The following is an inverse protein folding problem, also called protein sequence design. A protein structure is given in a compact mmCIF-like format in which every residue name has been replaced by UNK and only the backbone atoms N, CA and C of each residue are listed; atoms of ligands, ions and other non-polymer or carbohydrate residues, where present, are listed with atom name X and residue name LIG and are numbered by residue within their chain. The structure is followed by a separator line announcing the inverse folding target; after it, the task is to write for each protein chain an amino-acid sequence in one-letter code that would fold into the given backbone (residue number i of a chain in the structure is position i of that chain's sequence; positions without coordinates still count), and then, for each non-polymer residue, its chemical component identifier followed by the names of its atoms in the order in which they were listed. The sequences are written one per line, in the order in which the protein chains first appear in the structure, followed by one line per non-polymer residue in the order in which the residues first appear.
data_IF_330253187996
#
_entry.id   IF_330253187996
#
_cell.length_a   1.000
_cell.length_b   1.000
_cell.length_c   1.000
_cell.angle_alpha   90.00
_cell.angle_beta   90.00
_cell.angle_gamma   90.00
#
_symmetry.space_group_name_H-M   'P 1'
#
loop_
_entity.id
_entity.type
_entity.pdbx_description
1 polymer ?
#
# COMPACT_ATOMS: atom_id res chain seq x y z
N UNK A 1 -20.16 -21.52 -26.21
CA UNK A 1 -18.91 -22.22 -25.69
C UNK A 1 -18.37 -20.90 -25.53
N UNK A 2 -18.78 -19.52 -24.65
CA UNK A 2 -17.73 -18.33 -24.29
C UNK A 2 -17.79 -18.42 -22.84
N UNK A 3 -18.38 -19.06 -22.18
CA UNK A 3 -18.27 -19.40 -20.93
C UNK A 3 -16.57 -20.01 -20.25
N UNK A 4 -15.89 -20.72 -20.66
CA UNK A 4 -15.05 -20.91 -19.94
C UNK A 4 -13.82 -19.98 -20.41
N UNK A 5 -13.58 -18.98 -20.88
CA UNK A 5 -12.25 -18.14 -21.35
C UNK A 5 -12.38 -16.85 -19.82
N UNK A 6 -13.39 -16.80 -19.35
CA UNK A 6 -13.77 -15.82 -18.52
C UNK A 6 -13.30 -16.64 -16.74
N UNK A 7 -13.35 -17.55 -16.65
CA UNK A 7 -13.08 -18.79 -15.54
C UNK A 7 -11.38 -18.38 -15.40
N UNK A 8 -11.09 -18.94 -16.88
CA UNK A 8 -9.72 -18.78 -16.87
C UNK A 8 -8.97 -17.56 -16.20
N UNK A 9 -9.15 -16.49 -16.26
CA UNK A 9 -8.61 -15.28 -16.13
C UNK A 9 -8.67 -14.67 -15.14
N UNK A 10 -9.68 -15.07 -13.95
CA UNK A 10 -9.32 -14.82 -12.37
C UNK A 10 -8.45 -14.91 -11.52
N UNK A 11 -7.77 -16.89 -11.51
CA UNK A 11 -6.86 -17.40 -10.60
C UNK A 11 -5.74 -16.26 -11.08
N UNK A 12 -5.58 -15.72 -12.56
CA UNK A 12 -4.31 -15.57 -12.86
C UNK A 12 -4.09 -13.75 -12.12
N UNK A 13 -5.08 -13.12 -12.22
CA UNK A 13 -5.04 -12.07 -12.06
C UNK A 13 -4.99 -11.81 -10.12
N UNK A 14 -5.29 -12.74 -9.53
CA UNK A 14 -5.29 -12.82 -8.45
C UNK A 14 -3.66 -13.24 -7.75
N UNK A 15 -3.31 -14.10 -8.76
CA UNK A 15 -1.39 -14.65 -8.39
C UNK A 15 -0.88 -13.33 -8.66
N UNK A 16 -1.43 -12.37 -10.05
CA UNK A 16 0.04 -11.57 -10.18
C UNK A 16 -0.60 -10.70 -8.95
N UNK A 17 -1.75 -10.30 -8.78
CA UNK A 17 -2.10 -8.95 -7.47
C UNK A 17 -1.21 -9.73 -6.31
N UNK A 18 -1.13 -11.12 -5.68
CA UNK A 18 -0.76 -11.43 -4.26
C UNK A 18 0.97 -11.51 -5.09
N UNK A 19 1.77 -11.45 -6.15
CA UNK A 19 2.93 -11.24 -6.37
C UNK A 19 3.49 -10.29 -5.86
N UNK A 20 2.51 -9.35 -6.44
CA UNK A 20 3.38 -7.85 -6.59
C UNK A 20 2.75 -7.32 -5.28
N UNK A 21 1.60 -7.56 -4.37
CA UNK A 21 1.34 -6.91 -3.17
C UNK A 21 2.49 -7.22 -2.34
N UNK A 22 2.46 -8.63 -1.93
CA UNK A 22 3.54 -9.58 -1.17
C UNK A 22 4.98 -9.22 -1.76
N UNK A 23 5.23 -9.09 -2.70
CA UNK A 23 6.61 -8.77 -3.18
C UNK A 23 6.88 -8.10 -2.63
N UNK A 24 6.12 -6.49 -2.59
CA UNK A 24 6.34 -5.05 -2.23
C UNK A 24 6.61 -5.17 -0.52
N UNK A 25 5.76 -5.90 -0.10
CA UNK A 25 5.38 -6.05 1.42
C UNK A 25 6.71 -6.28 2.02
N UNK A 26 7.22 -7.82 1.03
CA UNK A 26 8.18 -8.70 2.36
C UNK A 26 9.33 -7.64 1.42
N UNK A 27 9.94 -6.89 0.68
CA UNK A 27 10.83 -6.07 0.24
C UNK A 27 10.90 -5.08 1.16
N UNK A 28 10.43 -4.30 1.41
CA UNK A 28 9.97 -3.20 2.09
C UNK A 28 10.26 -3.62 3.43
N UNK A 29 9.88 -4.51 4.09
CA UNK A 29 9.98 -4.88 5.09
C UNK A 29 11.39 -5.46 5.59
N UNK A 30 11.95 -6.39 4.86
CA UNK A 30 13.04 -6.50 5.06
C UNK A 30 13.98 -5.91 5.20
N UNK A 31 13.88 -4.41 4.11
CA UNK A 31 14.73 -2.95 3.65
C UNK A 31 14.54 -2.64 5.14
N UNK A 32 13.48 -2.58 6.12
CA UNK A 32 12.79 -1.50 6.94
C UNK A 32 13.67 -2.55 8.10
N UNK A 33 13.97 -3.90 8.40
CA UNK A 33 14.98 -4.35 9.19
C UNK A 33 16.39 -4.42 9.27
N UNK A 34 16.61 -4.31 8.14
CA UNK A 34 18.08 -4.21 7.45
C UNK A 34 19.01 -3.16 8.00
N UNK A 35 18.30 -1.58 7.44
CA UNK A 35 18.43 -0.54 8.13
C UNK A 35 18.26 -0.05 9.01
N UNK A 36 17.32 -0.29 9.47
CA UNK A 36 16.44 0.29 11.50
C UNK A 36 15.84 1.21 11.21
N UNK A 37 15.29 1.44 9.80
CA UNK A 37 14.24 2.73 9.32
C UNK A 37 13.27 2.51 10.40
N UNK A 38 12.05 3.75 10.38
CA UNK A 38 11.37 3.66 10.90
C UNK A 38 9.81 3.61 10.04
N UNK A 39 9.79 3.61 8.89
CA UNK A 39 9.06 3.79 8.11
C UNK A 39 9.39 3.41 6.40
N UNK A 40 8.63 2.56 5.84
CA UNK A 40 8.85 2.08 4.39
C UNK A 40 9.37 3.61 3.57
N UNK A 41 7.98 4.74 3.71
CA UNK A 41 9.19 6.18 3.44
C UNK A 41 10.06 6.22 4.10
N UNK A 42 10.48 5.99 5.11
CA UNK A 42 11.87 6.80 5.11
C UNK A 42 13.33 5.54 4.65
N UNK A 43 12.55 4.37 4.38
CA UNK A 43 13.81 3.62 3.44
C UNK A 43 13.74 3.76 1.89
N UNK A 44 12.54 4.59 1.50
CA UNK A 44 12.35 5.06 -0.19
C UNK A 44 13.66 6.18 0.07
N UNK A 45 13.49 7.35 1.22
CA UNK A 45 14.39 8.45 1.02
C UNK A 45 15.75 8.14 1.33
N UNK A 46 16.18 6.78 1.77
CA UNK A 46 17.85 6.36 1.80
C UNK A 46 19.21 6.84 0.97
N UNK A 47 18.63 6.28 -0.59
CA UNK A 47 19.52 6.74 -1.81
C UNK A 47 19.12 6.56 -2.80
N UNK A 48 19.16 7.08 -4.09
CA UNK A 48 18.95 7.36 -5.44
C UNK A 48 18.21 5.94 -5.74
N UNK A 49 18.88 4.71 -5.61
CA UNK A 49 18.66 3.46 -6.45
C UNK A 49 17.71 2.97 -5.53
N UNK A 50 17.56 3.01 -4.27
CA UNK A 50 16.69 3.21 -3.92
C UNK A 50 14.83 3.79 -4.12
N UNK A 51 15.07 4.82 -4.37
CA UNK A 51 13.47 5.73 -4.37
C UNK A 51 13.40 4.72 -6.10
N UNK A 52 14.20 5.43 -6.66
CA UNK A 52 14.03 4.85 -8.28
C UNK A 52 13.02 3.07 -8.16
N UNK A 53 13.78 2.34 -7.33
CA UNK A 53 13.51 0.62 -7.41
C UNK A 53 12.13 0.86 -6.71
N UNK A 54 11.78 1.71 -5.74
CA UNK A 54 10.01 1.43 -5.16
C UNK A 54 9.19 2.40 -5.84
N UNK A 55 9.34 3.77 -6.08
CA UNK A 55 8.77 4.26 -6.95
C UNK A 55 8.07 3.58 -8.44
N UNK A 56 8.75 2.66 -8.63
CA UNK A 56 8.88 2.02 -10.04
C UNK A 56 8.11 0.76 -9.75
N UNK A 57 8.39 0.08 -8.50
CA UNK A 57 7.64 -0.92 -8.29
C UNK A 57 6.21 -0.31 -7.79
N UNK A 58 5.64 0.90 -6.87
CA UNK A 58 4.71 1.53 -6.42
C UNK A 58 3.95 1.67 -8.06
N UNK A 59 4.41 2.29 -8.79
CA UNK A 59 4.20 2.52 -10.31
C UNK A 59 3.75 1.26 -10.82
N UNK A 60 4.24 -0.14 -11.09
CA UNK A 60 3.69 -1.08 -11.45
C UNK A 60 2.17 -1.60 -10.75
N UNK A 61 2.32 -1.47 -9.58
CA UNK A 61 1.04 -1.82 -8.53
C UNK A 61 0.41 -0.72 -9.03
N UNK A 62 0.24 0.58 -8.85
CA UNK A 62 -0.66 1.20 -9.01
C UNK A 62 -1.52 0.95 -10.46
N UNK A 63 -0.72 0.90 -11.57
CA UNK A 63 -1.26 0.89 -12.95
C UNK A 63 -2.22 -0.37 -12.84
N UNK A 64 -1.55 -1.90 -12.63
CA UNK A 64 -2.17 -2.88 -12.43
C UNK A 64 -3.52 -2.90 -11.85
N UNK A 65 -3.29 -2.07 -10.35
CA UNK A 65 -5.10 -1.79 -10.00
C UNK A 65 -5.80 -0.88 -10.42
N UNK A 66 -5.42 -0.56 -11.29
CA UNK A 66 -6.07 1.01 -11.69
C UNK A 66 -7.40 0.11 -12.30
N UNK A 67 -6.79 -0.86 -13.38
CA UNK A 67 -8.04 -1.70 -14.06
C UNK A 67 -9.02 -2.27 -13.08
N UNK A 68 -8.80 -3.38 -11.93
CA UNK A 68 -9.60 -3.53 -11.14
C UNK A 68 -10.24 -2.95 -9.64
N UNK A 69 -8.97 -2.21 -9.00
CA UNK A 69 -9.26 -1.21 -7.92
C UNK A 69 -8.62 0.38 -8.39
N UNK A 70 -9.17 0.79 -9.28
CA UNK A 70 -9.14 2.15 -9.73
C UNK A 70 -8.61 3.65 -8.31
N UNK A 71 -9.61 3.41 -7.32
CA UNK A 71 -9.59 4.23 -6.52
C UNK A 71 -7.98 3.45 -5.66
N UNK A 72 -7.78 2.75 -5.10
CA UNK A 72 -6.57 2.14 -4.77
C UNK A 72 -5.51 2.03 -5.65
N UNK A 73 -5.50 2.41 -7.15
CA UNK A 73 -4.66 2.42 -7.57
C UNK A 73 -4.03 3.82 -7.84
N UNK A 74 -5.00 4.80 -8.45
CA UNK A 74 -4.66 6.16 -8.52
C UNK A 74 -4.03 6.32 -6.19
N UNK A 75 -4.00 5.83 -5.53
CA UNK A 75 -3.39 5.87 -4.45
C UNK A 75 -1.68 5.30 -4.45
N UNK A 76 -1.79 4.52 -4.69
CA UNK A 76 -0.37 3.79 -5.40
C UNK A 76 0.18 4.58 -6.02
N UNK A 77 -0.15 5.39 -7.22
CA UNK A 77 -0.01 6.17 -7.99
C UNK A 77 0.63 7.23 -7.58
N UNK A 78 -0.32 7.83 -6.54
CA UNK A 78 0.13 9.25 -6.41
C UNK A 78 1.19 8.78 -5.26
N UNK A 79 1.24 7.92 -4.17
CA UNK A 79 1.84 7.56 -3.44
C UNK A 79 3.72 7.60 -4.00
N UNK A 80 4.08 6.48 -5.48
CA UNK A 80 4.95 7.01 -6.14
C UNK A 80 5.69 8.40 -6.86
N UNK A 81 4.44 9.17 -7.17
CA UNK A 81 4.60 10.25 -7.70
C UNK A 81 5.61 11.48 -6.75
N UNK A 82 5.14 11.19 -5.20
CA UNK A 82 5.22 12.03 -4.21
C UNK A 82 6.20 11.09 -3.39
N UNK A 83 7.66 11.25 -4.38
CA UNK A 83 8.09 10.21 -3.32
C UNK A 83 8.94 11.08 -2.12
N UNK A 84 9.00 11.02 -1.13
CA UNK A 84 10.01 11.01 0.71
C UNK A 84 11.37 11.52 -0.08
N UNK A 85 11.83 10.90 -1.23
CA UNK A 85 13.44 11.10 -1.11
C UNK A 85 13.32 12.97 -1.78
N UNK A 86 12.55 13.77 -2.03
CA UNK A 86 12.71 15.53 -1.89
C UNK A 86 11.83 15.95 -1.29
N UNK A 87 13.01 16.31 -0.05
CA UNK A 87 11.85 16.78 1.08
C UNK A 87 11.32 18.35 1.26
N UNK A 88 11.12 18.63 -0.03
CA UNK A 88 9.78 19.42 -0.73
C UNK A 88 8.51 18.66 -0.71
N UNK A 89 8.39 17.42 -1.02
CA UNK A 89 7.41 16.62 -0.96
C UNK A 89 7.00 15.92 -0.02
N UNK A 90 7.86 15.81 1.25
CA UNK A 90 7.42 14.54 2.20
C UNK A 90 6.41 15.00 3.34
N UNK A 91 6.09 16.05 3.55
CA UNK A 91 4.32 16.60 3.92
C UNK A 91 3.25 15.95 2.84
N UNK A 92 3.42 15.79 1.55
CA UNK A 92 2.47 16.00 0.63
C UNK A 92 2.34 14.09 0.25
N UNK A 93 3.80 13.79 0.53
CA UNK A 93 3.77 12.01 0.49
C UNK A 93 3.26 11.51 2.12
N UNK A 94 3.58 11.84 2.77
CA UNK A 94 2.57 11.48 4.11
C UNK A 94 1.55 11.56 4.68
N UNK A 95 1.13 12.56 4.15
CA UNK A 95 -0.42 13.14 4.21
C UNK A 95 -1.47 12.83 3.30
N UNK A 96 -0.72 13.00 2.16
CA UNK A 96 -2.08 13.11 0.94
C UNK A 96 -2.19 11.68 -0.05
N UNK A 97 -0.75 11.06 0.17
CA UNK A 97 -0.46 10.09 -0.87
C UNK A 97 -0.55 8.84 0.14
N UNK A 98 -0.08 8.75 1.44
CA UNK A 98 -0.78 7.62 2.25
C UNK A 98 -2.59 7.19 2.67
N UNK A 99 -2.82 8.09 2.72
CA UNK A 99 -4.37 8.55 2.91
C UNK A 99 -5.39 8.32 1.31
N UNK A 100 -4.57 8.51 0.72
CA UNK A 100 -5.53 8.08 -0.66
C UNK A 100 -5.30 6.92 -0.79
N UNK A 101 -4.79 5.95 -0.17
CA UNK A 101 -4.91 4.29 -0.33
C UNK A 101 -5.35 3.82 0.58
N UNK A 102 -5.70 5.03 2.09
CA UNK A 102 -6.64 3.98 3.02
C UNK A 102 -7.73 5.02 2.35
N UNK A 103 -8.10 6.07 1.92
CA UNK A 103 -9.58 6.59 1.13
C UNK A 103 -10.30 5.31 0.51
N UNK A 104 -9.06 4.75 -0.52
CA UNK A 104 -9.42 3.98 -1.67
C UNK A 104 -9.41 2.95 -1.14
N UNK A 105 -9.48 1.86 -0.47
CA UNK A 105 -9.27 0.81 0.38
C UNK A 105 -10.82 1.11 0.99
N UNK A 106 -11.44 1.89 1.50
CA UNK A 106 -12.88 2.32 2.44
C UNK A 106 -13.60 2.31 1.88
N UNK A 107 -13.26 3.29 0.25
CA UNK A 107 -14.29 3.18 -0.80
C UNK A 107 -14.57 1.97 -1.42
N UNK A 108 -13.59 1.21 -1.79
CA UNK A 108 -13.93 0.17 -2.47
C UNK A 108 -14.64 -0.86 -1.37
N UNK A 109 -14.31 -0.87 0.01
CA UNK A 109 -15.11 -2.06 0.93
C UNK A 109 -16.49 -1.28 0.94
N UNK A 110 -16.94 -0.26 0.59
CA UNK A 110 -18.34 0.28 0.76
C UNK A 110 -18.75 0.00 -0.70
N UNK A 111 -18.31 0.43 -1.45
CA UNK A 111 -18.94 -0.02 -3.13
C UNK A 111 -19.08 -1.56 -2.88
N UNK A 112 -18.17 -2.45 -3.06
CA UNK A 112 -18.30 -3.45 -2.86
C UNK A 112 -19.26 -4.40 -1.64
N UNK A 113 -19.71 -3.76 -0.64
CA UNK A 113 -20.53 -3.92 0.57
C UNK A 113 -20.11 -5.22 1.37
N UNK A 114 -18.82 -4.77 1.59
CA UNK A 114 -18.19 -6.08 2.56
C UNK A 114 -17.66 -5.40 4.19
N UNK A 115 -18.49 -4.47 4.53
CA UNK A 115 -18.36 -3.93 4.96
C UNK A 115 -17.66 -4.33 6.50
N UNK A 116 -17.12 -5.98 6.51
CA UNK A 116 -16.26 -6.71 7.81
C UNK A 116 -15.17 -6.07 7.38
N UNK A 117 -14.27 -5.52 6.56
CA UNK A 117 -13.31 -4.97 6.52
C UNK A 117 -13.14 -3.55 6.94
N UNK A 118 -13.85 -3.17 7.24
CA UNK A 118 -13.98 -1.24 7.35
C UNK A 118 -13.34 -1.37 8.45
N UNK A 119 -13.89 -1.81 9.91
CA UNK A 119 -13.05 -1.88 11.05
C UNK A 119 -11.72 -2.45 11.36
N UNK A 120 -11.14 -3.61 10.53
CA UNK A 120 -9.61 -3.49 10.55
C UNK A 120 -8.85 -2.58 9.75
N UNK A 121 -9.52 -2.22 8.65
CA UNK A 121 -8.60 -1.14 7.95
C UNK A 121 -8.74 0.45 8.95
N UNK A 122 -10.09 0.93 9.76
CA UNK A 122 -10.03 2.33 10.66
C UNK A 122 -9.22 2.15 11.47
N UNK A 123 -9.37 1.05 12.35
CA UNK A 123 -8.30 0.70 13.67
C UNK A 123 -7.13 0.92 13.42
N UNK A 124 -6.23 0.11 12.09
CA UNK A 124 -5.16 -0.12 11.36
C UNK A 124 -4.53 1.49 11.01
N UNK A 125 -5.53 2.25 10.01
CA UNK A 125 -4.85 3.80 9.46
C UNK A 125 -5.54 4.83 11.15
N UNK A 126 -5.99 4.45 11.81
CA UNK A 126 -5.70 5.25 13.10
C UNK A 126 -4.33 5.24 13.93
N UNK A 127 -4.24 3.72 14.38
CA UNK A 127 -3.46 3.90 15.05
C UNK A 127 -2.42 4.13 13.81
N UNK A 128 -1.85 3.83 13.22
CA UNK A 128 -0.57 4.53 12.53
C UNK A 128 -0.44 6.52 12.42
N UNK A 129 -1.70 7.12 12.34
CA UNK A 129 -1.93 8.07 12.41
C UNK A 129 -1.44 8.47 13.68
N UNK A 130 -1.79 7.80 14.76
CA UNK A 130 -1.79 8.35 16.29
C UNK A 130 0.23 7.79 16.21
N UNK A 131 0.73 6.65 15.97
CA UNK A 131 2.19 6.46 16.04
C UNK A 131 2.91 7.38 15.31
N UNK A 132 2.09 7.99 13.90
CA UNK A 132 3.52 8.79 13.61
C UNK A 132 3.09 10.46 14.15
N UNK A 133 1.73 10.58 14.21
CA UNK A 133 1.42 11.89 15.07
C UNK A 133 2.65 12.29 16.49
N UNK A 134 2.17 11.36 17.41
CA UNK A 134 2.71 11.49 19.07
C UNK A 134 3.81 10.49 18.98
N UNK A 135 4.70 9.98 18.08
CA UNK A 135 5.96 8.74 17.92
C UNK A 135 5.44 8.05 19.25
N UNK A 136 4.03 7.88 19.86
CA UNK A 136 3.73 6.27 20.41
C UNK A 136 4.52 5.11 19.95
N UNK A 137 4.58 4.13 21.41
CA UNK A 137 4.97 2.93 21.08
C UNK A 137 7.07 3.27 20.16
N UNK A 138 7.24 4.17 20.09
CA UNK A 138 8.66 4.11 19.56
C UNK A 138 9.29 4.35 18.71
N UNK A 139 10.25 4.22 18.04
CA UNK A 139 11.07 4.25 16.51
C UNK A 139 10.42 3.25 15.57
N UNK A 140 10.00 2.23 15.76
CA UNK A 140 9.93 1.11 14.86
C UNK A 140 8.07 1.23 14.56
N UNK A 141 7.24 1.09 15.45
CA UNK A 141 5.84 1.20 15.73
C UNK A 141 5.18 1.94 14.17
N UNK A 142 5.74 2.85 13.65
CA UNK A 142 5.04 3.97 12.37
C UNK A 142 5.45 2.66 11.46
N UNK A 143 6.54 2.01 11.09
CA UNK A 143 6.38 1.32 9.80
C UNK A 143 5.90 -0.28 10.34
N UNK A 144 5.98 -1.16 11.58
CA UNK A 144 4.69 -1.94 11.65
C UNK A 144 3.18 -1.61 11.42
N UNK A 145 2.97 -0.81 11.82
CA UNK A 145 1.70 -0.57 11.58
C UNK A 145 1.82 -0.37 9.83
N UNK A 146 2.62 0.37 9.03
CA UNK A 146 2.53 0.90 7.64
C UNK A 146 2.60 -1.01 7.16
N UNK A 147 3.45 -1.69 7.50
CA UNK A 147 3.14 -3.56 7.14
C UNK A 147 2.19 -3.86 7.57
N UNK A 148 1.60 -3.71 8.71
CA UNK A 148 0.24 -4.32 9.09
C UNK A 148 -1.05 -3.59 8.29
N UNK A 149 -1.03 -2.83 7.98
CA UNK A 149 -1.71 -1.74 7.25
C UNK A 149 -1.94 -2.67 5.43
N UNK A 150 -0.59 -2.54 5.17
CA UNK A 150 -0.33 -3.19 3.87
C UNK A 150 -0.63 -4.42 3.82
N UNK A 151 -0.46 -5.55 4.96
CA UNK A 151 -0.96 -6.79 4.97
C UNK A 151 -2.33 -6.38 4.79
N UNK A 152 -3.19 -6.42 5.38
CA UNK A 152 -4.82 -6.15 5.89
C UNK A 152 -5.65 -5.80 4.69
N UNK A 153 -4.58 -4.45 3.71
CA UNK A 153 -5.20 -4.25 2.54
C UNK A 153 -4.90 -5.02 1.35
N UNK A 154 -3.51 -5.55 1.51
CA UNK A 154 -3.46 -6.49 0.26
C UNK A 154 -4.29 -7.91 0.38
N UNK A 155 -4.52 -8.22 1.46
CA UNK A 155 -5.44 -9.14 1.93
C UNK A 155 -7.02 -8.88 1.47
N UNK A 156 -7.34 -7.82 1.70
CA UNK A 156 -9.11 -7.26 1.20
C UNK A 156 -8.75 -7.54 -0.35
N UNK A 157 -7.76 -7.14 -0.79
CA UNK A 157 -7.82 -6.58 -2.18
C UNK A 157 -7.49 -7.83 -3.14
N UNK A 158 -7.35 -9.03 -3.12
CA UNK A 158 -7.02 -10.16 -3.33
C UNK A 158 -7.90 -10.92 -2.97
N UNK A 159 -8.93 -10.68 -2.23
CA UNK A 159 -10.12 -11.53 -1.84
C UNK A 159 -11.21 -11.01 -2.97
N UNK A 160 -10.95 -9.51 -3.15
CA UNK A 160 -12.27 -9.21 -3.56
C UNK A 160 -12.07 -9.03 -5.41
N UNK A 161 -11.20 -8.92 -5.46
CA UNK A 161 -10.21 -9.35 -6.95
C UNK A 161 -11.00 -11.15 -7.79
#
# INVERSE_FOLDING_TARGET
MENNTILKKYPMNKIMTSMLLFGFIITGFSDLLLHGKMSYSSIMGMNTSRVYFYTFFLLIIGCWLLYNKWFVGIGFICLATFSSYFTEYVSIHNYFASIAIYFGLIIDVIIRKKMKWLIPLIIVGLLQGIAFQTGWFGYYMVGFMEFSGLCIGSIFIIKTI
#
